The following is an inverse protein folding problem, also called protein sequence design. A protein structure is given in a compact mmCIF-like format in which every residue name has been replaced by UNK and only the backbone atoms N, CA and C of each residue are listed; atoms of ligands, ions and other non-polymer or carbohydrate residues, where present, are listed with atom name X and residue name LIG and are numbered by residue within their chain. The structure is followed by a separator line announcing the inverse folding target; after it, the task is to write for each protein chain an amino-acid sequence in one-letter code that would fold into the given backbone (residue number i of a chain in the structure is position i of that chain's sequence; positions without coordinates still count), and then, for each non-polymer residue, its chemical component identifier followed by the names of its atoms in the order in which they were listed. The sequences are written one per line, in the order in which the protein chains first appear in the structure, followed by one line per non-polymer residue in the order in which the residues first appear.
data_IF_057744862222
#
_entry.id   IF_057744862222
#
_cell.length_a   1.000
_cell.length_b   1.000
_cell.length_c   1.000
_cell.angle_alpha   90.00
_cell.angle_beta   90.00
_cell.angle_gamma   90.00
#
_symmetry.space_group_name_H-M   'P 1'
#
loop_
_entity.id
_entity.type
_entity.pdbx_description
1 polymer ?
2 non-polymer ?
3 water ?
#
# COMPACT_ATOMS: atom_id res chain seq x y z
N UNK A 1 -20.72 17.72 10.53
CA UNK A 1 -20.92 18.46 9.24
C UNK A 1 -20.32 17.72 8.07
N UNK A 2 -20.24 18.39 6.93
CA UNK A 2 -19.67 17.78 5.73
C UNK A 2 -18.15 17.74 5.83
N UNK A 3 -17.54 16.66 5.35
CA UNK A 3 -16.08 16.56 5.35
C UNK A 3 -15.52 17.71 4.50
N UNK A 4 -14.49 18.36 5.00
CA UNK A 4 -13.93 19.49 4.26
C UNK A 4 -13.16 19.04 3.01
N UNK A 5 -12.51 17.88 3.06
CA UNK A 5 -11.74 17.41 1.90
C UNK A 5 -11.74 15.89 1.89
N UNK A 6 -12.85 15.29 1.46
CA UNK A 6 -13.03 13.85 1.39
C UNK A 6 -12.08 13.04 0.53
N UNK A 7 -11.17 13.70 -0.19
CA UNK A 7 -10.21 12.94 -0.99
C UNK A 7 -8.79 13.09 -0.44
N UNK A 8 -8.67 13.52 0.82
CA UNK A 8 -7.35 13.73 1.39
C UNK A 8 -6.56 12.44 1.71
N UNK A 9 -7.20 11.47 2.35
CA UNK A 9 -6.48 10.23 2.70
C UNK A 9 -6.20 9.30 1.53
N UNK A 10 -5.00 8.74 1.51
CA UNK A 10 -4.63 7.70 0.55
C UNK A 10 -3.83 6.75 1.44
N UNK A 11 -4.46 5.64 1.81
CA UNK A 11 -3.87 4.69 2.74
C UNK A 11 -3.64 3.29 2.19
N UNK A 12 -2.46 2.74 2.47
CA UNK A 12 -2.12 1.40 2.01
C UNK A 12 -1.69 0.62 3.23
N UNK A 13 -2.20 -0.61 3.38
CA UNK A 13 -1.86 -1.40 4.55
C UNK A 13 -1.32 -2.77 4.21
N UNK A 14 -0.40 -3.26 5.03
CA UNK A 14 0.24 -4.56 4.87
C UNK A 14 0.15 -5.25 6.22
N UNK A 15 -0.45 -6.42 6.25
CA UNK A 15 -0.58 -7.17 7.51
C UNK A 15 0.18 -8.46 7.43
N UNK A 16 1.39 -8.58 8.49
CA UNK A 16 2.21 -9.78 8.48
C UNK A 16 2.27 -10.31 9.90
N UNK A 17 1.34 -9.89 10.75
CA UNK A 17 1.36 -10.29 12.15
C UNK A 17 1.16 -9.00 12.91
N UNK A 18 1.82 -7.98 12.39
CA UNK A 18 1.71 -6.61 12.86
C UNK A 18 1.33 -5.93 11.56
N UNK A 19 0.73 -4.75 11.63
CA UNK A 19 0.24 -4.11 10.41
C UNK A 19 0.86 -2.75 10.14
N UNK A 20 1.32 -2.58 8.90
CA UNK A 20 1.93 -1.34 8.45
C UNK A 20 0.87 -0.48 7.80
N UNK A 21 0.92 0.82 8.10
CA UNK A 21 -0.02 1.78 7.53
C UNK A 21 0.81 2.86 6.85
N UNK A 22 0.64 2.98 5.54
CA UNK A 22 1.37 3.96 4.75
C UNK A 22 0.30 5.01 4.45
N UNK A 23 0.46 6.17 5.05
CA UNK A 23 -0.54 7.22 4.95
C UNK A 23 -0.11 8.44 4.16
N UNK A 24 -0.82 8.71 3.08
CA UNK A 24 -0.55 9.88 2.28
C UNK A 24 -1.70 10.84 2.50
N UNK A 25 -1.36 12.11 2.72
CA UNK A 25 -2.35 13.15 2.92
C UNK A 25 -2.26 14.14 1.77
N UNK A 26 -3.29 14.16 0.94
CA UNK A 26 -3.34 15.06 -0.20
C UNK A 26 -4.10 16.26 0.32
N UNK A 27 -3.34 17.18 0.88
CA UNK A 27 -3.86 18.36 1.55
C UNK A 27 -4.13 19.59 0.70
N UNK A 28 -3.35 19.77 -0.36
CA UNK A 28 -3.53 20.93 -1.21
C UNK A 28 -2.95 22.20 -0.62
N UNK A 29 -2.35 22.09 0.56
CA UNK A 29 -1.75 23.25 1.22
C UNK A 29 -0.83 22.77 2.33
N UNK A 30 -0.16 23.71 2.99
CA UNK A 30 0.78 23.40 4.08
C UNK A 30 0.06 23.71 5.39
N UNK A 31 -0.09 22.69 6.23
CA UNK A 31 -0.84 22.82 7.49
C UNK A 31 -0.28 22.06 8.68
N UNK A 32 -0.68 22.51 9.87
CA UNK A 32 -0.32 21.81 11.09
C UNK A 32 -1.46 20.79 11.21
N UNK A 33 -1.37 19.75 10.39
CA UNK A 33 -2.39 18.73 10.37
C UNK A 33 -2.32 17.80 11.57
N UNK A 34 -3.41 17.09 11.83
CA UNK A 34 -3.47 16.15 12.94
C UNK A 34 -4.24 14.93 12.45
N UNK A 35 -3.68 13.73 12.65
CA UNK A 35 -4.41 12.52 12.29
C UNK A 35 -4.61 11.74 13.58
N UNK A 36 -5.87 11.54 13.97
CA UNK A 36 -6.18 10.79 15.17
C UNK A 36 -6.50 9.37 14.73
N UNK A 37 -5.94 8.41 15.46
CA UNK A 37 -6.12 7.00 15.11
C UNK A 37 -6.77 6.20 16.22
N UNK A 38 -7.81 5.44 15.85
CA UNK A 38 -8.53 4.60 16.80
C UNK A 38 -7.97 3.18 16.66
N UNK A 39 -7.34 2.69 17.72
CA UNK A 39 -6.77 1.34 17.72
C UNK A 39 -7.55 0.36 18.58
N UNK A 40 -7.55 -0.90 18.16
CA UNK A 40 -8.21 -1.94 18.94
C UNK A 40 -7.45 -2.09 20.26
N UNK A 41 -8.16 -2.42 21.32
CA UNK A 41 -7.51 -2.60 22.61
C UNK A 41 -6.43 -3.69 22.51
N UNK A 42 -5.31 -3.49 23.19
CA UNK A 42 -4.26 -4.49 23.17
C UNK A 42 -3.19 -4.26 22.12
N UNK A 43 -3.44 -3.32 21.21
CA UNK A 43 -2.46 -3.01 20.17
C UNK A 43 -1.73 -1.71 20.51
N UNK A 44 -0.49 -1.59 20.04
CA UNK A 44 0.31 -0.39 20.24
C UNK A 44 1.02 -0.03 18.95
N UNK A 45 1.33 1.25 18.80
CA UNK A 45 2.10 1.69 17.66
C UNK A 45 3.55 1.38 18.02
N UNK A 46 4.20 0.55 17.22
CA UNK A 46 5.56 0.13 17.48
C UNK A 46 6.63 0.78 16.59
N UNK A 47 6.19 1.45 15.52
CA UNK A 47 7.13 2.16 14.64
C UNK A 47 6.40 3.36 14.08
N UNK A 48 7.10 4.49 13.94
CA UNK A 48 6.53 5.70 13.38
C UNK A 48 7.57 6.33 12.46
N UNK A 49 7.12 6.80 11.31
CA UNK A 49 8.00 7.46 10.36
C UNK A 49 7.41 8.78 9.88
N UNK A 50 8.23 9.82 9.95
CA UNK A 50 7.87 11.15 9.49
C UNK A 50 6.74 11.88 10.22
N UNK A 51 6.45 11.45 11.45
CA UNK A 51 5.43 12.09 12.27
C UNK A 51 5.77 11.93 13.74
N UNK A 52 5.25 12.85 14.56
CA UNK A 52 5.42 12.77 16.02
C UNK A 52 4.15 12.10 16.51
N UNK A 53 4.25 11.40 17.63
CA UNK A 53 3.11 10.68 18.18
C UNK A 53 2.81 11.03 19.62
N UNK A 54 1.52 11.14 19.92
CA UNK A 54 1.04 11.45 21.26
C UNK A 54 -0.25 10.65 21.48
N UNK A 55 -0.82 10.72 22.68
CA UNK A 55 -2.08 10.02 22.94
C UNK A 55 -3.01 11.06 23.51
N UNK A 56 -4.26 11.05 23.07
CA UNK A 56 -5.24 12.01 23.54
C UNK A 56 -6.64 11.42 23.53
N UNK A 57 -7.27 11.38 24.70
CA UNK A 57 -8.63 10.88 24.79
C UNK A 57 -8.81 9.45 24.31
N UNK A 58 -7.78 8.62 24.51
CA UNK A 58 -7.88 7.24 24.07
C UNK A 58 -7.52 7.01 22.62
N UNK A 59 -7.17 8.08 21.91
CA UNK A 59 -6.76 7.95 20.51
C UNK A 59 -5.28 8.23 20.38
N UNK A 60 -4.66 7.67 19.34
CA UNK A 60 -3.27 7.96 19.07
C UNK A 60 -3.32 9.21 18.18
N UNK A 61 -2.44 10.15 18.41
CA UNK A 61 -2.46 11.39 17.65
C UNK A 61 -1.14 11.62 16.93
N UNK A 62 -1.20 11.68 15.61
CA UNK A 62 0.00 11.90 14.80
C UNK A 62 0.02 13.34 14.29
N UNK A 63 1.19 13.97 14.39
CA UNK A 63 1.36 15.34 13.90
C UNK A 63 2.64 15.34 13.05
N UNK A 64 2.75 16.25 12.09
CA UNK A 64 3.94 16.27 11.25
C UNK A 64 5.24 16.74 11.87
N UNK A 65 6.35 16.23 11.34
CA UNK A 65 7.64 16.72 11.74
C UNK A 65 7.70 18.03 10.91
N UNK A 66 8.59 18.93 11.26
CA UNK A 66 8.68 20.23 10.59
C UNK A 66 8.61 20.30 9.06
N UNK A 67 9.22 19.34 8.37
CA UNK A 67 9.25 19.35 6.91
C UNK A 67 8.12 18.60 6.22
N UNK A 68 7.21 18.04 6.99
CA UNK A 68 6.14 17.22 6.43
C UNK A 68 4.72 17.78 6.60
N UNK A 69 4.55 19.07 6.35
CA UNK A 69 3.24 19.70 6.51
C UNK A 69 2.38 19.83 5.26
N UNK A 70 2.85 19.31 4.12
CA UNK A 70 2.08 19.39 2.89
C UNK A 70 2.83 20.12 1.78
N UNK A 71 2.20 20.36 0.62
CA UNK A 71 0.81 19.99 0.30
C UNK A 71 0.55 18.48 0.23
N UNK A 72 1.60 17.70 0.01
CA UNK A 72 1.48 16.26 -0.02
C UNK A 72 2.32 15.81 1.15
N UNK A 73 1.69 15.23 2.17
CA UNK A 73 2.45 14.77 3.32
C UNK A 73 2.29 13.27 3.37
N UNK A 74 3.34 12.57 3.76
CA UNK A 74 3.24 11.13 3.88
C UNK A 74 3.97 10.68 5.13
N UNK A 75 3.30 9.84 5.91
CA UNK A 75 3.92 9.30 7.11
C UNK A 75 3.44 7.88 7.21
N UNK A 76 4.04 7.15 8.13
CA UNK A 76 3.66 5.77 8.29
C UNK A 76 3.85 5.30 9.70
N UNK A 77 3.30 4.14 9.99
CA UNK A 77 3.45 3.55 11.31
C UNK A 77 3.10 2.09 11.25
N UNK A 78 3.59 1.33 12.22
CA UNK A 78 3.27 -0.07 12.31
C UNK A 78 2.56 -0.18 13.64
N UNK A 79 1.47 -0.94 13.67
CA UNK A 79 0.74 -1.16 14.92
C UNK A 79 0.68 -2.66 15.10
N UNK A 80 0.82 -3.13 16.34
CA UNK A 80 0.83 -4.56 16.59
C UNK A 80 -0.50 -5.24 16.34
N UNK A 81 -0.43 -6.49 15.91
CA UNK A 81 -1.65 -7.22 15.63
C UNK A 81 -2.09 -7.11 14.18
N UNK A 82 -3.19 -7.79 13.88
CA UNK A 82 -3.79 -7.84 12.54
C UNK A 82 -4.86 -6.77 12.36
N UNK A 83 -4.63 -5.83 11.45
CA UNK A 83 -5.58 -4.75 11.18
C UNK A 83 -6.17 -4.13 12.45
N UNK A 84 -5.30 -3.62 13.34
CA UNK A 84 -5.75 -3.01 14.59
C UNK A 84 -6.37 -1.62 14.45
N UNK A 85 -6.09 -0.95 13.35
CA UNK A 85 -6.67 0.39 13.18
C UNK A 85 -8.13 0.26 12.75
N UNK A 86 -9.02 0.86 13.53
CA UNK A 86 -10.44 0.83 13.22
C UNK A 86 -10.86 2.09 12.48
N UNK A 87 -10.11 3.18 12.67
CA UNK A 87 -10.45 4.43 12.00
C UNK A 87 -9.35 5.46 12.13
N UNK A 88 -9.28 6.36 11.15
CA UNK A 88 -8.31 7.46 11.22
C UNK A 88 -9.07 8.71 10.86
N UNK A 89 -8.75 9.81 11.52
CA UNK A 89 -9.43 11.08 11.29
C UNK A 89 -8.41 12.17 11.00
N UNK A 90 -8.65 12.93 9.93
CA UNK A 90 -7.76 14.04 9.57
C UNK A 90 -8.39 15.37 9.96
N UNK A 91 -7.68 16.12 10.79
CA UNK A 91 -8.15 17.43 11.23
C UNK A 91 -7.16 18.49 10.80
N UNK A 92 -7.70 19.60 10.32
CA UNK A 92 -6.88 20.74 9.91
C UNK A 92 -7.64 21.94 10.49
N UNK A 93 -6.96 22.73 11.31
CA UNK A 93 -7.57 23.90 11.93
C UNK A 93 -8.90 23.59 12.62
N UNK A 94 -8.87 22.52 13.42
CA UNK A 94 -10.02 22.08 14.21
C UNK A 94 -11.27 21.70 13.43
N UNK A 95 -11.09 21.27 12.19
CA UNK A 95 -12.21 20.85 11.36
C UNK A 95 -11.88 19.46 10.82
N UNK A 96 -12.89 18.59 10.74
CA UNK A 96 -12.68 17.23 10.24
C UNK A 96 -12.66 17.30 8.71
N UNK A 97 -11.49 16.97 8.14
CA UNK A 97 -11.31 16.98 6.69
C UNK A 97 -11.64 15.66 6.01
N UNK A 98 -11.22 14.56 6.62
CA UNK A 98 -11.47 13.26 6.01
C UNK A 98 -11.43 12.17 7.08
N UNK A 99 -11.92 10.99 6.70
CA UNK A 99 -11.95 9.84 7.60
C UNK A 99 -11.57 8.61 6.80
N UNK A 100 -10.80 7.72 7.42
CA UNK A 100 -10.43 6.46 6.80
C UNK A 100 -11.17 5.40 7.61
N UNK B 1 10.54 -11.90 7.92
CA UNK B 1 11.45 -13.10 7.86
C UNK B 1 12.23 -13.13 6.56
N UNK B 2 12.92 -14.24 6.29
CA UNK B 2 13.69 -14.36 5.06
C UNK B 2 12.76 -14.64 3.90
N UNK B 3 13.06 -14.09 2.73
CA UNK B 3 12.24 -14.36 1.55
C UNK B 3 12.33 -15.86 1.25
N UNK B 4 11.18 -16.47 0.95
CA UNK B 4 11.18 -17.91 0.68
C UNK B 4 11.84 -18.24 -0.65
N UNK B 5 11.67 -17.39 -1.67
CA UNK B 5 12.26 -17.66 -2.97
C UNK B 5 12.67 -16.35 -3.63
N UNK B 6 13.81 -15.80 -3.21
CA UNK B 6 14.34 -14.54 -3.74
C UNK B 6 14.66 -14.44 -5.21
N UNK B 7 14.56 -15.55 -5.96
CA UNK B 7 14.80 -15.46 -7.39
C UNK B 7 13.52 -15.65 -8.20
N UNK B 8 12.37 -15.52 -7.55
CA UNK B 8 11.11 -15.74 -8.25
C UNK B 8 10.73 -14.69 -9.31
N UNK B 9 10.83 -13.41 -8.95
CA UNK B 9 10.47 -12.36 -9.91
C UNK B 9 11.48 -12.13 -11.04
N UNK B 10 10.96 -11.92 -12.24
CA UNK B 10 11.76 -11.55 -13.41
C UNK B 10 10.82 -10.53 -14.07
N UNK B 11 11.16 -9.25 -13.95
CA UNK B 11 10.31 -8.17 -14.45
C UNK B 11 10.97 -7.30 -15.51
N UNK B 12 10.22 -7.00 -16.56
CA UNK B 12 10.70 -6.15 -17.64
C UNK B 12 9.70 -5.02 -17.80
N UNK B 13 10.20 -3.79 -17.87
CA UNK B 13 9.31 -2.64 -17.98
C UNK B 13 9.61 -1.73 -19.17
N UNK B 14 8.56 -1.19 -19.77
CA UNK B 14 8.67 -0.30 -20.92
C UNK B 14 7.79 0.90 -20.59
N UNK B 15 8.37 2.10 -20.62
CA UNK B 15 7.64 3.35 -20.34
C UNK B 15 7.53 4.25 -21.59
N UNK B 16 6.30 4.48 -22.06
CA UNK B 16 6.05 5.32 -23.24
C UNK B 16 4.97 6.37 -22.94
N UNK B 17 4.71 6.60 -21.67
CA UNK B 17 3.69 7.57 -21.29
C UNK B 17 2.87 6.84 -20.24
N UNK B 18 2.63 5.57 -20.54
CA UNK B 18 2.00 4.62 -19.64
C UNK B 18 3.09 3.57 -19.56
N UNK B 19 3.07 2.74 -18.53
CA UNK B 19 4.16 1.79 -18.37
C UNK B 19 3.70 0.35 -18.37
N UNK B 20 4.36 -0.45 -19.18
CA UNK B 20 4.06 -1.87 -19.31
C UNK B 20 4.96 -2.66 -18.38
N UNK B 21 4.36 -3.63 -17.70
CA UNK B 21 5.10 -4.51 -16.79
C UNK B 21 4.88 -5.94 -17.24
N UNK B 22 5.98 -6.59 -17.61
CA UNK B 22 5.94 -7.96 -18.07
C UNK B 22 6.53 -8.72 -16.90
N UNK B 23 5.69 -9.48 -16.22
CA UNK B 23 6.06 -10.18 -14.99
C UNK B 23 6.14 -11.69 -15.08
N UNK B 24 7.35 -12.23 -14.90
CA UNK B 24 7.54 -13.66 -14.91
C UNK B 24 7.77 -14.11 -13.47
N UNK B 25 7.10 -15.21 -13.11
CA UNK B 25 7.21 -15.77 -11.78
C UNK B 25 7.83 -17.17 -11.90
N UNK B 26 9.08 -17.30 -11.46
CA UNK B 26 9.77 -18.58 -11.50
C UNK B 26 9.47 -19.22 -10.15
N UNK B 27 8.33 -19.89 -10.09
CA UNK B 27 7.85 -20.49 -8.86
C UNK B 27 8.39 -21.87 -8.53
N UNK B 28 8.67 -22.67 -9.56
CA UNK B 28 9.19 -24.01 -9.33
C UNK B 28 8.09 -25.04 -9.15
N UNK B 29 6.86 -24.56 -9.00
CA UNK B 29 5.71 -25.43 -8.82
C UNK B 29 4.43 -24.69 -9.16
N UNK B 30 3.30 -25.38 -9.04
CA UNK B 30 2.00 -24.78 -9.35
C UNK B 30 1.35 -24.26 -8.07
N UNK B 31 0.97 -23.00 -8.07
CA UNK B 31 0.40 -22.37 -6.88
C UNK B 31 -0.69 -21.34 -7.16
N UNK B 32 -1.51 -21.12 -6.15
CA UNK B 32 -2.51 -20.05 -6.23
C UNK B 32 -1.70 -18.87 -5.71
N UNK B 33 -0.86 -18.34 -6.58
CA UNK B 33 0.00 -17.24 -6.21
C UNK B 33 -0.76 -15.92 -6.16
N UNK B 34 -0.18 -14.95 -5.47
CA UNK B 34 -0.78 -13.63 -5.35
C UNK B 34 0.34 -12.62 -5.52
N UNK B 35 0.14 -11.64 -6.40
CA UNK B 35 1.13 -10.60 -6.56
C UNK B 35 0.43 -9.31 -6.29
N UNK B 36 0.96 -8.58 -4.99
CA UNK B 36 0.34 -7.33 -4.61
C UNK B 36 1.22 -6.24 -5.20
N UNK B 37 0.59 -5.22 -5.76
CA UNK B 37 1.32 -4.13 -6.41
C UNK B 37 0.99 -2.78 -5.79
N UNK B 38 2.05 -2.04 -5.43
CA UNK B 38 1.89 -0.70 -4.87
C UNK B 38 2.05 0.30 -6.01
N UNK B 39 0.98 1.04 -6.31
CA UNK B 39 1.01 2.06 -7.36
C UNK B 39 1.02 3.46 -6.79
N UNK B 40 1.66 4.37 -7.51
CA UNK B 40 1.67 5.78 -7.11
C UNK B 40 0.25 6.32 -7.23
N UNK B 41 -0.10 7.27 -6.38
CA UNK B 41 -1.43 7.86 -6.44
C UNK B 41 -1.68 8.47 -7.81
N UNK B 42 -2.92 8.32 -8.30
CA UNK B 42 -3.28 8.88 -9.59
C UNK B 42 -3.11 7.95 -10.77
N UNK B 43 -2.47 6.81 -10.53
CA UNK B 43 -2.27 5.80 -11.59
C UNK B 43 -3.30 4.68 -11.46
N UNK B 44 -3.63 4.07 -12.60
CA UNK B 44 -4.54 2.94 -12.60
C UNK B 44 -4.03 1.88 -13.56
N UNK B 45 -4.36 0.64 -13.27
CA UNK B 45 -4.02 -0.46 -14.17
C UNK B 45 -5.05 -0.37 -15.31
N UNK B 46 -4.58 -0.20 -16.54
CA UNK B 46 -5.47 -0.05 -17.68
C UNK B 46 -5.54 -1.27 -18.62
N UNK B 47 -4.62 -2.22 -18.44
CA UNK B 47 -4.62 -3.44 -19.24
C UNK B 47 -4.07 -4.55 -18.36
N UNK B 48 -4.63 -5.75 -18.49
CA UNK B 48 -4.17 -6.90 -17.73
C UNK B 48 -4.21 -8.13 -18.63
N UNK B 49 -3.15 -8.92 -18.59
CA UNK B 49 -3.09 -10.13 -19.40
C UNK B 49 -2.70 -11.35 -18.57
N UNK B 50 -3.52 -12.40 -18.70
CA UNK B 50 -3.29 -13.68 -18.03
C UNK B 50 -3.34 -13.70 -16.53
N UNK B 51 -4.06 -12.73 -15.96
CA UNK B 51 -4.26 -12.63 -14.53
C UNK B 51 -5.58 -11.92 -14.23
N UNK B 52 -6.12 -12.19 -13.05
CA UNK B 52 -7.32 -11.51 -12.60
C UNK B 52 -6.83 -10.41 -11.69
N UNK B 53 -7.62 -9.35 -11.56
CA UNK B 53 -7.21 -8.22 -10.75
C UNK B 53 -8.26 -7.76 -9.76
N UNK B 54 -7.81 -7.42 -8.57
CA UNK B 54 -8.70 -6.91 -7.51
C UNK B 54 -7.93 -5.86 -6.74
N UNK B 55 -8.58 -5.25 -5.73
CA UNK B 55 -7.91 -4.24 -4.90
C UNK B 55 -8.09 -4.67 -3.45
N UNK B 56 -7.02 -4.59 -2.68
CA UNK B 56 -7.04 -4.96 -1.28
C UNK B 56 -6.11 -4.09 -0.42
N UNK B 57 -6.67 -3.39 0.55
CA UNK B 57 -5.87 -2.56 1.44
C UNK B 57 -5.06 -1.48 0.73
N UNK B 58 -5.58 -0.97 -0.38
CA UNK B 58 -4.86 0.06 -1.10
C UNK B 58 -3.85 -0.47 -2.12
N UNK B 59 -3.74 -1.78 -2.22
CA UNK B 59 -2.84 -2.38 -3.19
C UNK B 59 -3.63 -3.05 -4.29
N UNK B 60 -3.01 -3.17 -5.47
CA UNK B 60 -3.66 -3.87 -6.55
C UNK B 60 -3.23 -5.33 -6.33
N UNK B 61 -4.15 -6.27 -6.51
CA UNK B 61 -3.83 -7.67 -6.26
C UNK B 61 -4.06 -8.50 -7.51
N UNK B 62 -3.01 -9.13 -8.01
CA UNK B 62 -3.12 -9.98 -9.19
C UNK B 62 -3.12 -11.43 -8.77
N UNK B 63 -3.98 -12.23 -9.40
CA UNK B 63 -4.03 -13.66 -9.14
C UNK B 63 -4.10 -14.32 -10.51
N UNK B 64 -3.67 -15.59 -10.61
CA UNK B 64 -3.69 -16.26 -11.90
C UNK B 64 -5.00 -16.74 -12.47
N UNK B 65 -5.06 -16.80 -13.79
CA UNK B 65 -6.21 -17.40 -14.42
C UNK B 65 -5.90 -18.90 -14.23
N UNK B 66 -6.92 -19.75 -14.37
CA UNK B 66 -6.79 -21.19 -14.17
C UNK B 66 -5.54 -21.90 -14.67
N UNK B 67 -5.13 -21.59 -15.91
CA UNK B 67 -3.97 -22.24 -16.52
C UNK B 67 -2.61 -21.58 -16.31
N UNK B 68 -2.56 -20.52 -15.51
CA UNK B 68 -1.30 -19.80 -15.30
C UNK B 68 -0.78 -19.85 -13.87
N UNK B 69 -0.75 -21.04 -13.27
CA UNK B 69 -0.32 -21.20 -11.89
C UNK B 69 1.12 -21.64 -11.67
N UNK B 70 1.87 -21.80 -12.76
CA UNK B 70 3.26 -22.21 -12.64
C UNK B 70 3.52 -23.51 -13.37
N UNK B 71 4.72 -24.08 -13.26
CA UNK B 71 5.86 -23.61 -12.47
C UNK B 71 6.45 -22.26 -12.89
N UNK B 72 6.28 -21.91 -14.16
CA UNK B 72 6.75 -20.62 -14.64
C UNK B 72 5.47 -19.92 -15.08
N UNK B 73 5.08 -18.88 -14.36
CA UNK B 73 3.87 -18.16 -14.73
C UNK B 73 4.28 -16.78 -15.21
N UNK B 74 3.57 -16.28 -16.20
CA UNK B 74 3.87 -14.96 -16.70
C UNK B 74 2.59 -14.20 -16.96
N UNK B 75 2.54 -12.96 -16.48
CA UNK B 75 1.37 -12.14 -16.71
C UNK B 75 1.88 -10.74 -16.96
N UNK B 76 1.00 -9.87 -17.41
CA UNK B 76 1.44 -8.52 -17.69
C UNK B 76 0.33 -7.54 -17.41
N UNK B 77 0.71 -6.28 -17.31
CA UNK B 77 -0.27 -5.23 -17.11
C UNK B 77 0.33 -3.91 -17.50
N UNK B 78 -0.53 -2.95 -17.80
CA UNK B 78 -0.07 -1.62 -18.14
C UNK B 78 -0.70 -0.74 -17.08
N UNK B 79 0.09 0.18 -16.54
CA UNK B 79 -0.44 1.10 -15.55
C UNK B 79 -0.16 2.50 -16.10
N UNK B 80 -1.08 3.42 -15.89
CA UNK B 80 -0.95 4.77 -16.42
C UNK B 80 0.16 5.59 -15.79
N UNK B 81 0.78 6.43 -16.60
CA UNK B 81 1.87 7.23 -16.09
C UNK B 81 3.23 6.58 -16.28
N UNK B 82 4.26 7.32 -15.90
CA UNK B 82 5.65 6.90 -16.00
C UNK B 82 6.13 6.19 -14.73
N UNK B 83 6.48 4.91 -14.87
CA UNK B 83 6.97 4.10 -13.74
C UNK B 83 6.15 4.25 -12.47
N UNK B 84 4.84 4.00 -12.55
CA UNK B 84 3.99 4.13 -11.37
C UNK B 84 4.13 3.03 -10.33
N UNK B 85 4.67 1.88 -10.71
CA UNK B 85 4.80 0.81 -9.74
C UNK B 85 5.98 1.06 -8.83
N UNK B 86 5.71 1.11 -7.53
CA UNK B 86 6.75 1.35 -6.55
C UNK B 86 7.26 0.06 -5.96
N UNK B 87 6.43 -0.99 -6.00
CA UNK B 87 6.84 -2.27 -5.45
C UNK B 87 5.86 -3.37 -5.80
N UNK B 88 6.36 -4.60 -5.87
CA UNK B 88 5.49 -5.76 -6.09
C UNK B 88 5.89 -6.80 -5.09
N UNK B 89 4.90 -7.55 -4.59
CA UNK B 89 5.12 -8.57 -3.59
C UNK B 89 4.51 -9.90 -4.01
N UNK B 90 5.30 -10.97 -3.97
CA UNK B 90 4.80 -12.29 -4.32
C UNK B 90 4.52 -13.10 -3.06
N UNK B 91 3.28 -13.56 -2.93
CA UNK B 91 2.87 -14.37 -1.79
C UNK B 91 2.41 -15.72 -2.30
N UNK B 92 2.83 -16.77 -1.60
CA UNK B 92 2.41 -18.13 -1.94
C UNK B 92 2.11 -18.75 -0.59
N UNK B 93 0.90 -19.28 -0.46
CA UNK B 93 0.47 -19.89 0.79
C UNK B 93 0.72 -18.99 2.00
N UNK B 94 0.35 -17.73 1.85
CA UNK B 94 0.48 -16.73 2.91
C UNK B 94 1.87 -16.37 3.39
N UNK B 95 2.87 -16.67 2.58
CA UNK B 95 4.25 -16.33 2.92
C UNK B 95 4.83 -15.45 1.83
N UNK B 96 5.63 -14.47 2.22
CA UNK B 96 6.27 -13.59 1.25
C UNK B 96 7.44 -14.34 0.59
N UNK B 97 7.30 -14.61 -0.71
CA UNK B 97 8.33 -15.31 -1.48
C UNK B 97 9.39 -14.40 -2.08
N UNK B 98 8.96 -13.26 -2.61
CA UNK B 98 9.91 -12.35 -3.23
C UNK B 98 9.31 -10.95 -3.31
N UNK B 99 10.17 -9.97 -3.57
CA UNK B 99 9.76 -8.58 -3.68
C UNK B 99 10.49 -7.97 -4.87
N UNK B 100 9.80 -7.09 -5.60
CA UNK B 100 10.41 -6.37 -6.71
C UNK B 100 10.49 -4.92 -6.25
X LIG C 1 6.04 9.95 23.52
X LIG C 1 5.85 11.28 23.03
X LIG C 1 4.77 9.12 23.27
X LIG C 1 4.49 9.06 21.86
X LIG C 1 4.97 7.72 23.81
X LIG C 1 3.79 6.94 23.55
X LIG D 1 10.52 12.04 14.27
X LIG D 1 11.64 12.14 13.39
X LIG D 1 10.25 10.57 14.59
X LIG D 1 11.30 10.06 15.40
X LIG D 1 8.92 10.45 15.34
X LIG D 1 8.76 9.12 15.83
X LIG E 1 -11.25 23.35 0.26
X LIG E 1 -12.59 22.88 0.26
X LIG E 1 -10.28 22.19 0.53
X LIG E 1 -10.10 21.44 -0.67
X LIG E 1 -8.94 22.74 0.99
X LIG E 1 -8.20 23.23 -0.14
X LIG F 1 -12.87 -5.76 -11.50
X LIG F 1 -12.86 -7.11 -11.02
X LIG F 1 -11.80 -4.95 -10.76
X LIG F 1 -10.51 -5.52 -10.98
X LIG F 1 -11.83 -3.51 -11.27
X LIG F 1 -10.84 -2.75 -10.59
X LIG G 1 9.99 -24.30 -2.29
X LIG G 1 9.22 -24.10 -1.11
X LIG G 1 10.52 -22.95 -2.80
X LIG G 1 9.91 -21.89 -2.05
X LIG G 1 12.02 -22.89 -2.64
X LIG G 1 12.39 -21.69 -1.96
#
# INVERSE_FOLDING_TARGET
GDLVKPDAFSVKIQDWGSTEYDVTLNLGGTYDWVVKVKLKDGSAVSSVWSANKAEEGGYVVFTPVSWNKGPTATFGFIATGSEPVEAMYLYVNDQLWDVW
GDLVKPDAFSVKIQDWGSTEYDVTLNLGGTYDWVVKVKLKDGSAVSSVWSANKAEEGGYVVFTPVSWNKGPTATFGFIATGSEPVEAMYLYVNDQLWDVW
GOL C1 O1 C2 O2 C3 O3
GOL C1 O1 C2 O2 C3 O3
GOL C1 O1 C2 O2 C3 O3
GOL C1 O1 C2 O2 C3 O3
GOL C1 O1 C2 O2 C3 O3
#
